data_IF_008671657826
#
_entry.id   IF_008671657826
#
_cell.length_a   1.000
_cell.length_b   1.000
_cell.length_c   1.000
_cell.angle_alpha   90.00
_cell.angle_beta   90.00
_cell.angle_gamma   90.00
#
_symmetry.space_group_name_H-M   'P 1'
#
loop_
_entity.id
_entity.type
_entity.pdbx_description
1 polymer ?
#
# COMPACT_ATOMS: atom_id res chain seq x y z
N UNK A 1 -23.64 0.54 1.48
CA UNK A 1 -22.76 -0.52 0.95
C UNK A 1 -22.01 -0.79 2.17
N UNK A 2 -21.28 -1.00 2.63
CA UNK A 2 -20.05 -1.18 3.49
C UNK A 2 -18.32 -0.85 2.63
N UNK A 3 -17.88 0.51 2.80
CA UNK A 3 -16.58 0.75 2.23
C UNK A 3 -15.61 -0.19 2.03
N UNK A 4 -15.17 -0.65 1.15
CA UNK A 4 -14.22 -1.94 0.87
C UNK A 4 -13.05 -0.77 0.56
N UNK A 5 -12.22 -0.97 1.46
CA UNK A 5 -10.58 -0.42 1.53
C UNK A 5 -9.37 -1.38 0.56
N UNK A 6 -8.99 -0.29 -0.36
CA UNK A 6 -8.24 -1.51 -1.67
C UNK A 6 -7.21 -1.49 -0.68
N UNK A 7 -6.87 -0.63 0.54
CA UNK A 7 -5.20 -1.45 1.20
C UNK A 7 -5.10 -2.78 1.84
N UNK A 8 -6.12 -3.02 1.71
CA UNK A 8 -6.35 -4.56 2.35
C UNK A 8 -6.62 -5.86 1.32
N UNK A 9 -7.87 -4.92 0.60
CA UNK A 9 -8.54 -5.43 -0.35
C UNK A 9 -7.52 -6.30 -1.73
N UNK A 10 -6.82 -4.93 -2.38
CA UNK A 10 -5.96 -5.22 -3.25
C UNK A 10 -4.57 -5.85 -3.08
N UNK A 11 -3.93 -4.98 -2.07
CA UNK A 11 -2.36 -5.05 -1.87
C UNK A 11 -1.98 -6.37 -0.16
N UNK A 12 -2.93 -5.73 0.12
CA UNK A 12 -2.79 -7.27 1.43
C UNK A 12 -3.29 -8.65 1.55
N UNK A 13 -4.50 -8.01 0.33
CA UNK A 13 -5.31 -9.50 0.08
C UNK A 13 -4.79 -10.10 -1.29
N UNK A 14 -5.56 -9.40 -2.54
CA UNK A 14 -5.07 -10.30 -3.37
C UNK A 14 -4.05 -10.33 -3.90
N UNK A 15 -3.10 -9.24 -4.40
CA UNK A 15 -1.62 -9.43 -4.96
C UNK A 15 -0.94 -10.47 -3.81
N UNK A 16 -0.53 -10.09 -2.75
CA UNK A 16 -0.07 -11.30 -1.06
C UNK A 16 -0.20 -12.67 -2.12
N UNK A 17 -1.50 -13.03 -1.68
CA UNK A 17 -2.41 -13.96 -2.21
C UNK A 17 -1.95 -14.64 -3.77
N UNK A 18 -1.94 -13.80 -4.64
CA UNK A 18 -1.51 -14.37 -6.05
C UNK A 18 0.20 -15.00 -5.72
N UNK A 19 0.73 -14.45 -4.94
CA UNK A 19 2.19 -14.62 -5.05
C UNK A 19 2.24 -15.89 -4.19
N UNK A 20 1.68 -16.22 -3.10
CA UNK A 20 1.46 -17.16 -2.43
C UNK A 20 0.94 -18.45 -3.20
N UNK A 21 -0.07 -18.52 -4.05
CA UNK A 21 -0.47 -19.15 -5.03
C UNK A 21 0.48 -19.71 -6.30
N UNK A 22 1.42 -18.68 -6.75
CA UNK A 22 2.99 -19.18 -7.51
C UNK A 22 3.73 -19.84 -6.97
N UNK A 23 4.02 -19.91 -5.31
CA UNK A 23 4.98 -20.33 -4.99
C UNK A 23 4.50 -21.88 -4.66
N UNK A 24 3.27 -22.08 -4.55
CA UNK A 24 2.76 -23.00 -4.02
C UNK A 24 2.62 -23.96 -5.06
N UNK A 25 2.01 -23.27 -6.31
CA UNK A 25 2.06 -23.94 -7.88
C UNK A 25 3.10 -24.25 -8.62
N UNK A 26 4.35 -23.74 -7.63
CA UNK A 26 5.98 -23.72 -9.07
C UNK A 26 5.81 -23.39 -10.05
N UNK A 27 5.09 -22.16 -9.99
CA UNK A 27 4.91 -21.42 -11.14
C UNK A 27 6.34 -20.31 -11.24
N UNK A 28 6.46 -19.90 -9.93
CA UNK A 28 7.27 -19.10 -9.53
C UNK A 28 8.16 -19.93 -8.29
N UNK A 29 9.60 -19.93 -8.40
CA UNK A 29 10.02 -20.41 -7.65
C UNK A 29 11.04 -19.95 -6.54
N UNK A 30 10.93 -20.32 -5.64
CA UNK A 30 11.90 -19.11 -4.50
C UNK A 30 13.07 -18.67 -4.74
N UNK A 31 14.11 -19.63 -5.34
CA UNK A 31 15.15 -18.83 -5.96
C UNK A 31 14.89 -17.81 -6.86
N UNK A 32 14.07 -18.11 -7.59
CA UNK A 32 13.96 -16.64 -8.58
C UNK A 32 13.42 -15.28 -7.75
N UNK A 33 13.38 -15.46 -6.71
CA UNK A 33 12.78 -14.40 -5.92
C UNK A 33 13.49 -13.49 -5.78
N UNK A 34 14.92 -14.10 -5.73
CA UNK A 34 16.58 -13.35 -5.57
C UNK A 34 16.63 -12.50 -6.98
N UNK A 35 16.25 -13.32 -8.12
CA UNK A 35 16.65 -12.03 -9.49
C UNK A 35 15.23 -11.02 -9.84
N UNK A 36 14.19 -11.24 -8.92
CA UNK A 36 12.86 -10.23 -8.57
C UNK A 36 13.54 -8.93 -7.66
N UNK A 37 14.64 -9.36 -6.38
CA UNK A 37 14.83 -8.35 -5.87
C UNK A 37 16.20 -7.66 -6.27
N UNK A 38 17.14 -8.35 -7.00
CA UNK A 38 18.05 -7.93 -7.64
C UNK A 38 17.78 -6.73 -9.26
N UNK A 39 16.79 -6.95 -9.79
CA UNK A 39 16.00 -6.01 -10.58
C UNK A 39 15.47 -4.88 -9.72
N UNK A 40 14.71 -5.29 -8.71
CA UNK A 40 14.01 -4.32 -7.99
C UNK A 40 14.95 -3.08 -7.24
N UNK A 41 15.98 -3.65 -6.86
CA UNK A 41 17.60 -2.84 -6.54
C UNK A 41 18.30 -2.17 -7.60
N UNK A 42 18.15 -2.87 -8.63
CA UNK A 42 18.82 -1.93 -9.96
C UNK A 42 18.21 -0.93 -9.86
N UNK A 43 16.99 -0.56 -9.98
CA UNK A 43 16.07 0.74 -10.65
C UNK A 43 16.37 1.82 -9.14
N UNK A 44 16.96 3.39 -9.96
CA UNK A 44 16.97 3.88 -9.33
C UNK A 44 15.64 4.88 -9.03
N UNK A 45 14.87 4.54 -7.85
CA UNK A 45 13.97 4.82 -7.74
C UNK A 45 13.77 6.21 -6.91
N UNK A 46 12.54 6.82 -7.81
CA UNK A 46 12.86 8.65 -7.30
C UNK A 46 12.22 8.25 -5.52
N UNK A 47 13.18 9.50 -5.11
CA UNK A 47 12.86 10.09 -3.45
C UNK A 47 11.27 9.75 -2.80
N UNK A 48 10.30 9.89 -4.14
CA UNK A 48 8.62 10.27 -3.59
C UNK A 48 8.35 9.18 -3.93
N UNK A 49 8.41 7.82 -4.55
CA UNK A 49 7.72 6.58 -4.32
C UNK A 49 7.80 6.11 -2.82
N UNK A 50 8.38 6.57 -1.82
CA UNK A 50 8.56 6.24 -0.76
C UNK A 50 9.23 5.03 -0.67
N UNK A 51 8.32 3.85 0.38
CA UNK A 51 9.01 2.79 0.75
C UNK A 51 9.15 1.26 -0.14
N UNK A 52 10.40 1.07 -0.41
CA UNK A 52 10.96 0.63 -1.53
C UNK A 52 11.20 -1.18 -1.08
N UNK A 53 10.69 -2.00 -1.82
CA UNK A 53 10.42 -3.44 -1.67
C UNK A 53 11.80 -4.34 -1.38
N UNK A 54 12.14 -4.56 -0.48
CA UNK A 54 13.64 -4.80 -0.04
C UNK A 54 13.73 -5.81 0.60
N UNK A 55 12.33 -7.23 0.79
CA UNK A 55 12.48 -8.08 1.37
C UNK A 55 11.72 -9.12 0.36
N UNK A 56 11.86 -8.92 -0.65
CA UNK A 56 11.10 -10.09 -1.90
C UNK A 56 12.02 -11.08 -1.68
N UNK A 57 13.08 -11.28 -1.50
CA UNK A 57 13.96 -12.44 -1.34
C UNK A 57 13.82 -13.35 0.08
N UNK A 58 13.10 -12.91 1.16
CA UNK A 58 12.60 -12.98 1.93
C UNK A 58 11.11 -13.69 1.99
N UNK A 59 10.27 -13.81 0.84
CA UNK A 59 9.49 -14.35 0.45
C UNK A 59 8.27 -13.32 1.35
N UNK A 60 8.41 -11.88 1.18
CA UNK A 60 7.99 -10.60 1.56
C UNK A 60 7.70 -10.64 2.82
N UNK A 61 8.40 -11.44 3.82
CA UNK A 61 8.34 -11.54 5.45
C UNK A 61 8.46 -9.93 5.73
N UNK A 62 7.32 -9.73 6.63
CA UNK A 62 7.25 -8.46 6.83
C UNK A 62 7.01 -7.21 6.07
N UNK A 63 6.38 -7.46 4.75
CA UNK A 63 6.39 -6.55 4.43
C UNK A 63 4.77 -5.62 4.76
N UNK A 64 5.06 -3.79 4.66
CA UNK A 64 4.10 -2.93 4.90
C UNK A 64 3.25 -2.91 3.92
N UNK A 65 2.17 -2.42 4.74
CA UNK A 65 1.05 -1.81 3.14
C UNK A 65 1.48 -1.61 1.85
N UNK A 66 2.43 -0.30 2.26
CA UNK A 66 2.91 0.44 1.44
C UNK A 66 4.05 0.34 0.25
N UNK A 67 4.81 -1.16 1.00
CA UNK A 67 5.62 -1.61 0.29
C UNK A 67 4.56 -2.70 -0.78
N UNK A 68 3.54 -3.27 -0.47
CA UNK A 68 3.13 -3.67 -1.07
C UNK A 68 2.35 -3.17 -2.33
N UNK A 69 1.78 -1.98 -2.01
CA UNK A 69 1.22 -0.82 -3.20
C UNK A 69 2.18 -1.26 -4.10
N UNK A 70 3.57 -0.12 -3.61
CA UNK A 70 4.41 -0.24 -4.43
C UNK A 70 5.09 -1.18 -5.17
N UNK A 71 5.23 -2.61 -4.09
CA UNK A 71 5.94 -3.48 -5.51
C UNK A 71 4.78 -3.95 -6.63
N UNK A 72 3.46 -4.02 -6.42
CA UNK A 72 2.38 -4.33 -7.23
C UNK A 72 2.47 -2.80 -8.31
N UNK A 73 2.29 -1.81 -7.85
CA UNK A 73 1.97 -0.73 -9.22
C UNK A 73 3.03 -0.08 -9.89
N UNK A 74 4.17 -0.30 -9.36
CA UNK A 74 5.52 0.27 -9.80
C UNK A 74 6.66 -0.93 -10.52
N UNK A 75 6.80 -1.93 -9.16
CA UNK A 75 8.15 -2.40 -9.78
C UNK A 75 7.34 -4.24 -10.47
N UNK A 76 6.54 -4.85 -9.87
CA UNK A 76 5.50 -5.93 -10.08
C UNK A 76 6.22 -6.17 -11.70
N UNK A 77 5.53 -5.79 -12.49
CA UNK A 77 5.02 -6.18 -14.42
C UNK A 77 7.11 -6.08 -14.75
N UNK A 78 8.03 -4.75 -13.93
CA UNK A 78 9.08 -5.16 -14.74
C UNK A 78 10.26 -6.10 -13.60
N UNK A 79 10.13 -6.68 -12.79
CA UNK A 79 10.59 -7.55 -11.70
C UNK A 79 9.76 -8.87 -12.49
N UNK A 80 9.14 -9.09 -12.46
CA UNK A 80 8.44 -10.43 -12.96
C UNK A 80 8.48 -10.93 -14.44
N UNK A 81 9.11 -9.62 -15.43
CA UNK A 81 9.39 -10.06 -16.50
C UNK A 81 10.48 -11.26 -16.86
N UNK A 82 10.17 -12.45 -17.46
CA UNK A 82 11.23 -13.33 -17.82
C UNK A 82 10.98 -14.16 -16.72
N UNK A 83 10.61 -13.67 -15.44
CA UNK A 83 10.40 -14.90 -14.22
C UNK A 83 9.08 -15.58 -14.55
N UNK A 84 8.21 -15.00 -14.69
CA UNK A 84 6.78 -15.65 -15.03
C UNK A 84 6.43 -15.84 -15.99
N UNK A 85 5.85 -17.13 -16.47
CA UNK A 85 5.33 -17.33 -17.67
C UNK A 85 4.45 -16.08 -18.32
N UNK A 86 4.64 -15.92 -19.53
CA UNK A 86 3.70 -15.13 -19.77
C UNK A 86 2.05 -14.75 -19.75
N UNK A 87 1.34 -16.09 -19.88
CA UNK A 87 0.02 -16.24 -19.40
C UNK A 87 -0.29 -15.69 -17.62
N UNK A 88 0.37 -15.85 -16.77
CA UNK A 88 0.72 -15.52 -15.59
C UNK A 88 0.85 -13.96 -15.60
N UNK A 89 1.82 -13.50 -16.34
CA UNK A 89 1.87 -11.86 -16.42
C UNK A 89 0.84 -11.19 -16.74
N UNK A 90 0.20 -11.96 -17.88
CA UNK A 90 -0.42 -11.13 -19.00
C UNK A 90 -2.20 -10.86 -18.14
N UNK A 91 -2.15 -12.01 -16.76
CA UNK A 91 -3.32 -11.68 -16.19
C UNK A 91 -3.13 -10.83 -14.95
N UNK A 92 -1.63 -10.89 -14.25
CA UNK A 92 -1.00 -9.98 -13.55
C UNK A 92 -0.99 -8.58 -13.96
N UNK A 93 -0.92 -8.36 -15.31
CA UNK A 93 -0.83 -6.93 -15.68
C UNK A 93 -2.15 -6.31 -15.67
N UNK A 94 -3.47 -6.96 -15.87
CA UNK A 94 -4.72 -6.74 -15.89
C UNK A 94 -5.16 -6.56 -14.40
N UNK A 95 -4.63 -6.99 -13.18
CA UNK A 95 -4.72 -6.97 -11.90
C UNK A 95 -4.03 -5.34 -11.69
N UNK A 96 -2.71 -5.45 -12.08
CA UNK A 96 -1.96 -3.93 -12.31
C UNK A 96 -2.21 -2.69 -12.44
N UNK A 97 -2.96 -2.99 -13.65
CA UNK A 97 -3.55 -2.27 -14.38
C UNK A 97 -4.68 -1.45 -13.74
N UNK A 98 -5.67 -2.28 -13.59
CA UNK A 98 -6.83 -1.92 -12.55
C UNK A 98 -6.64 -1.44 -11.04
N UNK A 99 -5.55 -1.27 -10.16
CA UNK A 99 -4.95 -1.30 -9.09
C UNK A 99 -4.65 0.06 -9.58
N UNK A 100 -3.46 0.33 -10.24
CA UNK A 100 -3.23 1.78 -10.73
C UNK A 100 -4.52 2.76 -11.10
N UNK A 101 -4.95 2.20 -11.95
CA UNK A 101 -5.83 3.32 -12.57
C UNK A 101 -7.02 4.13 -11.14
N UNK A 102 -7.60 3.30 -10.83
CA UNK A 102 -7.66 3.64 -9.14
C UNK A 102 -6.96 4.17 -7.88
N UNK A 103 -5.99 3.87 -8.33
CA UNK A 103 -5.25 4.57 -7.31
C UNK A 103 -4.68 5.84 -7.65
N UNK A 104 -5.29 6.45 -8.42
CA UNK A 104 -4.95 7.88 -8.90
C UNK A 104 -5.78 8.87 -7.69
N UNK A 105 -5.20 9.88 -7.70
CA UNK A 105 -6.10 11.24 -6.70
C UNK A 105 -7.22 11.76 -7.39
N UNK A 106 -7.67 11.32 -9.12
CA UNK A 106 -8.45 11.77 -9.59
C UNK A 106 -8.95 10.90 -10.31
N UNK A 107 -10.09 10.53 -10.22
CA UNK A 107 -10.81 9.20 -11.10
C UNK A 107 -11.63 9.85 -11.82
N UNK A 108 -11.87 9.19 -13.16
CA UNK A 108 -13.21 9.79 -14.40
C UNK A 108 -14.15 8.78 -13.98
N UNK A 109 -15.14 8.88 -14.77
CA UNK A 109 -16.36 8.09 -15.08
C UNK A 109 -15.56 6.68 -16.60
N UNK A 110 -14.69 7.22 -17.00
CA UNK A 110 -13.69 6.46 -18.25
C UNK A 110 -13.23 5.47 -17.29
N UNK A 111 -11.94 5.81 -16.47
CA UNK A 111 -11.28 4.86 -15.12
C UNK A 111 -12.18 4.37 -15.10
N UNK A 112 -13.04 4.40 -14.33
CA UNK A 112 -14.31 3.54 -13.57
C UNK A 112 -14.62 2.32 -14.59
N UNK A 113 -14.33 2.52 -15.80
CA UNK A 113 -15.45 1.59 -17.03
C UNK A 113 -14.32 1.00 -17.35
N UNK A 114 -12.96 1.89 -17.10
CA UNK A 114 -11.48 0.64 -17.49
C UNK A 114 -11.21 -0.07 -16.37
N UNK A 115 -11.07 0.46 -14.91
CA UNK A 115 -10.74 -0.49 -14.18
C UNK A 115 -11.92 -1.56 -14.05
N UNK A 116 -13.28 -1.57 -14.59
CA UNK A 116 -14.55 -2.82 -14.31
C UNK A 116 -13.97 -4.07 -15.38
N UNK A 117 -13.46 -3.58 -16.24
CA UNK A 117 -13.26 -4.35 -17.79
C UNK A 117 -12.08 -4.98 -17.52
N UNK A 118 -10.97 -3.86 -16.54
CA UNK A 118 -9.25 -4.82 -16.32
C UNK A 118 -9.65 -5.77 -15.24
N UNK A 119 -10.90 -5.52 -13.96
CA UNK A 119 -10.77 -6.74 -13.19
C UNK A 119 -11.93 -8.04 -13.60
N UNK A 120 -13.08 -7.47 -14.43
CA UNK A 120 -13.51 -8.43 -15.23
C UNK A 120 -12.94 -9.67 -15.45
N UNK A 121 -11.58 -9.17 -16.74
CA UNK A 121 -11.30 -9.98 -17.64
C UNK A 121 -10.25 -10.91 -16.32
N UNK A 122 -9.44 -10.06 -15.73
CA UNK A 122 -8.72 -10.40 -14.45
C UNK A 122 -9.24 -11.38 -13.79
N UNK A 123 -10.53 -11.27 -12.95
CA UNK A 123 -11.01 -12.85 -12.96
C UNK A 123 -11.54 -14.12 -13.38
N UNK A 124 -11.94 -13.65 -14.33
CA UNK A 124 -12.40 -14.68 -15.46
C UNK A 124 -11.17 -15.63 -15.93
N UNK A 125 -9.76 -14.92 -16.27
CA UNK A 125 -8.86 -15.62 -16.46
C UNK A 125 -8.11 -16.07 -15.21
N UNK A 126 -8.44 -15.71 -14.29
CA UNK A 126 -7.71 -15.95 -12.42
C UNK A 126 -8.34 -17.52 -12.44
N UNK A 127 -9.80 -17.55 -12.44
CA UNK A 127 -10.41 -18.68 -12.61
C UNK A 127 -10.62 -19.46 -13.40
N UNK A 128 -10.56 -19.08 -14.81
CA UNK A 128 -9.89 -20.46 -15.65
C UNK A 128 -8.33 -20.94 -15.56
N UNK A 129 -7.80 -20.50 -14.77
CA UNK A 129 -6.00 -20.66 -14.89
C UNK A 129 -5.82 -21.17 -13.41
N UNK A 130 -6.42 -20.50 -12.26
CA UNK A 130 -6.12 -20.97 -11.13
C UNK A 130 -6.99 -21.84 -10.38
N UNK A 131 -8.24 -22.31 -11.05
CA UNK A 131 -9.62 -22.83 -10.31
C UNK A 131 -10.30 -22.09 -9.37
N UNK A 132 -12.15 -22.62 -9.56
CA UNK A 132 -12.52 -21.79 -8.76
C UNK A 132 -12.16 -21.90 -6.96
N UNK A 133 -11.71 -22.82 -6.66
CA UNK A 133 -10.95 -22.79 -5.05
C UNK A 133 -10.11 -22.29 -4.70
N UNK A 134 -9.75 -21.57 -5.54
CA UNK A 134 -8.43 -20.25 -5.38
C UNK A 134 -9.25 -18.98 -5.41
N UNK A 135 -10.24 -18.77 -5.92
CA UNK A 135 -11.09 -17.47 -5.67
C UNK A 135 -11.37 -16.73 -4.75
N UNK A 136 -10.99 -15.98 -4.11
CA UNK A 136 -11.29 -15.41 -2.87
C UNK A 136 -12.48 -14.10 -3.00
N UNK A 137 -13.05 -14.02 -1.90
CA UNK A 137 -13.90 -12.89 -1.49
C UNK A 137 -13.53 -11.70 -1.77
N UNK A 138 -12.10 -11.78 -1.65
CA UNK A 138 -11.30 -10.36 -1.75
C UNK A 138 -11.57 -10.40 -3.29
N UNK A 139 -11.67 -10.79 -4.50
CA UNK A 139 -11.78 -10.64 -5.80
C UNK A 139 -13.29 -10.61 -6.12
N UNK A 140 -14.34 -11.20 -5.11
CA UNK A 140 -15.20 -10.70 -5.37
C UNK A 140 -16.19 -9.40 -5.06
N UNK A 141 -15.36 -8.62 -3.75
CA UNK A 141 -15.48 -7.23 -3.00
C UNK A 141 -14.39 -6.61 -4.48
N UNK A 142 -13.63 -6.33 -5.42
CA UNK A 142 -13.31 -5.93 -6.50
C UNK A 142 -14.20 -5.61 -7.20
N UNK A 143 -15.48 -6.29 -7.77
CA UNK A 143 -16.26 -5.79 -8.10
C UNK A 143 -17.27 -4.22 -7.60
N UNK A 144 -17.41 -4.26 -6.59
CA UNK A 144 -18.45 -3.87 -5.71
C UNK A 144 -17.31 -2.36 -5.50
N UNK A 145 -16.16 -2.37 -5.56
CA UNK A 145 -15.26 -1.11 -5.52
C UNK A 145 -15.66 0.00 -6.48
N UNK A 146 -15.78 -0.05 -7.42
CA UNK A 146 -16.14 1.21 -8.44
C UNK A 146 -17.24 1.44 -7.97
N UNK A 147 -18.58 1.17 -7.35
CA UNK A 147 -19.50 1.75 -6.50
C UNK A 147 -19.32 2.11 -5.87
N UNK A 148 -17.86 1.79 -4.53
CA UNK A 148 -17.51 2.41 -3.51
C UNK A 148 -16.73 4.16 -4.39
N UNK A 149 -16.15 3.99 -5.38
CA UNK A 149 -15.15 5.38 -6.03
C UNK A 149 -16.54 6.19 -6.37
N UNK A 150 -17.97 5.45 -7.33
CA UNK A 150 -18.95 6.45 -7.39
C UNK A 150 -19.86 7.44 -6.29
N UNK A 151 -20.11 6.47 -5.14
CA UNK A 151 -20.40 7.51 -4.29
C UNK A 151 -19.41 7.95 -3.41
N UNK A 152 -18.07 7.49 -2.98
CA UNK A 152 -17.23 8.44 -1.88
C UNK A 152 -16.32 9.18 -2.60
N UNK A 153 -16.05 8.91 -3.73
CA UNK A 153 -15.18 9.51 -4.58
C UNK A 153 -13.50 8.66 -4.85
N UNK A 154 -12.52 9.88 -5.56
CA UNK A 154 -11.60 8.84 -5.67
C UNK A 154 -11.03 7.89 -4.57
N UNK A 155 -10.32 6.72 -4.53
CA UNK A 155 -9.78 5.77 -3.47
C UNK A 155 -9.06 6.40 -2.54
N UNK A 156 -8.14 7.53 -3.01
CA UNK A 156 -7.39 8.13 -2.15
C UNK A 156 -7.98 9.04 -0.98
N UNK A 157 -9.25 9.34 -1.11
CA UNK A 157 -10.33 9.87 0.17
C UNK A 157 -11.17 8.74 1.08
N UNK A 158 -10.63 7.55 1.33
CA UNK A 158 -11.35 6.26 1.68
C UNK A 158 -10.57 5.26 1.90
N UNK A 159 -9.14 5.24 1.19
CA UNK A 159 -7.91 4.25 1.77
C UNK A 159 -7.84 4.21 3.52
N UNK A 160 -7.13 3.41 3.84
CA UNK A 160 -6.96 3.07 5.54
C UNK A 160 -4.93 3.41 5.38
N UNK A 161 -4.43 3.74 4.82
CA UNK A 161 -2.88 4.10 4.66
C UNK A 161 -2.97 4.66 5.67
N UNK A 162 -3.30 5.97 5.73
CA UNK A 162 -3.19 7.01 6.90
C UNK A 162 -3.50 6.60 8.09
N UNK A 163 -4.74 5.91 8.62
CA UNK A 163 -4.67 5.59 9.50
C UNK A 163 -3.97 4.22 10.08
N UNK A 164 -3.77 3.54 9.17
CA UNK A 164 -2.41 2.34 9.65
C UNK A 164 -1.33 3.13 10.20
N UNK A 165 -0.91 3.99 9.09
CA UNK A 165 0.25 5.38 9.76
C UNK A 165 -0.03 5.36 11.36
N UNK A 166 -1.26 6.05 11.64
CA UNK A 166 -1.37 7.28 12.42
C UNK A 166 -1.76 5.94 13.80
N UNK A 167 -1.76 4.88 13.25
CA UNK A 167 -2.10 3.60 14.31
C UNK A 167 -0.48 3.07 14.93
N UNK A 168 0.24 3.28 14.11
CA UNK A 168 1.58 2.42 14.12
C UNK A 168 2.12 3.79 15.16
N UNK A 169 2.00 5.34 15.02
CA UNK A 169 2.39 6.37 16.02
C UNK A 169 1.94 6.34 17.00
N UNK A 170 0.65 6.25 16.96
CA UNK A 170 -0.10 6.02 18.59
C UNK A 170 0.38 4.69 19.82
N UNK A 171 0.90 3.78 18.62
CA UNK A 171 1.04 2.07 19.08
C UNK A 171 2.55 2.66 19.59
N UNK A 172 3.58 3.45 19.21
CA UNK A 172 4.68 3.88 19.49
C UNK A 172 4.81 4.72 20.54
N UNK A 173 3.30 5.17 21.20
CA UNK A 173 3.51 6.07 22.44
C UNK A 173 4.03 5.31 23.43
N UNK A 174 5.05 5.28 24.30
CA UNK A 174 5.31 4.68 25.73
C UNK A 174 4.00 4.63 26.39
N UNK A 175 3.42 4.01 27.18
CA UNK A 175 2.44 3.51 27.79
C UNK A 175 2.99 3.32 28.95
N UNK A 176 2.29 3.18 30.44
CA UNK A 176 2.15 2.96 31.36
C UNK A 176 1.20 1.78 31.63
N UNK A 177 0.68 1.20 30.55
CA UNK A 177 -0.67 0.25 30.40
C UNK A 177 -1.80 0.74 31.51
N UNK A 178 -1.80 1.66 31.98
CA UNK A 178 -2.55 2.49 32.78
C UNK A 178 -3.29 3.76 32.15
N UNK A 179 -4.66 3.41 31.89
CA UNK A 179 -5.92 5.27 31.52
C UNK A 179 -4.70 5.28 30.27
N UNK A 180 -4.70 4.42 28.58
CA UNK A 180 -3.91 5.10 27.99
C UNK A 180 -4.43 6.24 27.37
N UNK A 181 -6.31 5.89 26.73
CA UNK A 181 -6.31 7.21 26.21
C UNK A 181 -6.24 8.13 26.81
N UNK A 182 -6.05 8.79 28.21
CA UNK A 182 -5.61 9.48 28.63
C UNK A 182 -4.44 10.27 28.44
N UNK A 183 -3.57 9.61 28.61
CA UNK A 183 -1.89 9.77 28.17
C UNK A 183 -1.97 10.02 26.85
N UNK A 184 -2.54 9.47 25.98
CA UNK A 184 -2.24 10.23 24.41
C UNK A 184 -3.32 11.30 24.63
N UNK A 185 -4.39 11.35 25.27
CA UNK A 185 -5.28 12.73 24.99
C UNK A 185 -3.88 14.29 25.74
N UNK A 186 -3.28 13.84 26.57
CA UNK A 186 -2.26 14.92 27.82
C UNK A 186 -1.55 15.00 25.97
N UNK A 187 -1.27 13.76 25.44
CA UNK A 187 0.15 14.40 25.00
C UNK A 187 -0.50 15.24 23.26
N UNK A 188 -1.31 14.62 22.67
CA UNK A 188 -2.01 15.44 21.67
C UNK A 188 -2.19 16.82 22.15
N UNK A 189 -2.67 16.89 22.93
CA UNK A 189 -2.83 18.81 23.70
C UNK A 189 -1.74 19.11 23.78
N UNK A 190 -0.53 18.71 24.71
CA UNK A 190 0.96 18.82 25.10
C UNK A 190 1.43 19.55 23.50
N UNK A 191 1.43 18.61 22.90
CA UNK A 191 2.26 18.52 20.96
C UNK A 191 1.45 19.79 20.33
N UNK A 192 0.37 20.07 20.57
CA UNK A 192 -0.59 20.78 19.58
C UNK A 192 -0.16 22.35 20.50
N UNK A 193 -0.03 22.13 21.47
CA UNK A 193 0.17 23.47 22.52
C UNK A 193 1.30 23.83 22.29
N UNK A 194 2.87 23.17 22.26
CA UNK A 194 4.27 23.12 21.66
C UNK A 194 3.88 24.09 20.45
N UNK A 195 3.23 23.11 19.24
CA UNK A 195 3.55 23.55 17.94
C UNK A 195 3.00 25.36 18.03
N UNK A 196 2.12 25.38 18.66
CA UNK A 196 1.19 26.84 18.60
C UNK A 196 1.95 28.19 19.31
N UNK A 197 3.47 27.67 20.09
CA UNK A 197 4.04 28.75 21.06
C UNK A 197 5.17 29.22 20.23
N UNK A 198 5.14 30.16 19.95
CA UNK A 198 5.92 31.53 19.26
C UNK A 198 7.23 31.22 20.07
N UNK A 199 8.63 30.86 19.68
CA UNK A 199 9.95 30.47 20.62
C UNK A 199 10.52 31.79 20.36
N UNK A 200 10.79 32.20 21.54
CA UNK A 200 11.33 33.66 21.93
C UNK A 200 13.15 33.83 21.53
N UNK A 201 12.93 34.64 21.03
CA UNK A 201 14.13 35.20 20.12
C UNK A 201 15.32 35.57 20.65
N UNK A 202 15.77 35.19 21.82
CA UNK A 202 16.54 35.26 22.91
C UNK A 202 16.74 32.97 22.83
N UNK A 203 16.24 31.92 22.63
CA UNK A 203 16.33 30.54 22.61
C UNK A 203 16.25 30.41 21.58
N UNK A 204 15.67 30.68 20.39
CA UNK A 204 15.42 30.57 18.81
C UNK A 204 16.90 29.54 18.75
N UNK A 205 18.32 29.85 18.84
CA UNK A 205 19.15 29.23 18.15
C UNK A 205 19.54 28.20 19.25
N UNK A 206 19.24 27.79 20.13
CA UNK A 206 18.99 26.57 20.97
C UNK A 206 18.57 25.75 21.03
N UNK A 207 17.07 25.52 20.54
CA UNK A 207 15.80 24.72 20.00
C UNK A 207 15.66 24.03 18.46
N UNK A 208 16.13 25.29 17.87
CA UNK A 208 15.98 25.17 16.30
C UNK A 208 16.18 24.04 15.90
N UNK A 209 17.23 23.04 16.44
CA UNK A 209 17.90 22.30 15.98
C UNK A 209 16.42 20.75 16.34
N UNK A 210 16.49 21.09 17.26
CA UNK A 210 15.42 20.16 18.24
C UNK A 210 13.84 20.05 17.87
N UNK A 211 13.16 21.65 17.26
CA UNK A 211 12.10 21.45 16.89
C UNK A 211 12.60 21.14 15.01
N UNK A 212 13.79 21.09 14.14
CA UNK A 212 13.58 21.24 12.96
C UNK A 212 13.73 19.71 12.95
N UNK A 213 14.18 19.34 13.96
CA UNK A 213 13.93 17.52 13.46
C UNK A 213 12.34 17.01 13.79
N UNK A 214 11.33 18.07 14.22
CA UNK A 214 10.01 17.33 14.82
C UNK A 214 9.29 17.80 13.51
N UNK A 215 10.00 19.16 12.52
CA UNK A 215 9.23 19.71 11.51
C UNK A 215 9.66 18.65 10.38
N UNK A 216 10.94 18.12 10.20
CA UNK A 216 10.84 16.97 9.44
C UNK A 216 10.48 15.36 8.82
N UNK A 217 10.07 15.33 10.74
CA UNK A 217 8.99 14.15 10.30
C UNK A 217 7.72 14.28 9.92
N UNK A 218 7.44 15.66 9.81
CA UNK A 218 5.91 15.83 9.68
C UNK A 218 5.76 16.37 7.93
N UNK A 219 6.99 16.92 7.37
CA UNK A 219 6.86 17.00 6.05
C UNK A 219 7.03 15.76 5.07
N UNK A 220 7.31 14.12 5.69
CA UNK A 220 6.52 13.68 4.81
C UNK A 220 5.22 12.79 5.19
N UNK A 221 4.38 13.76 5.22
CA UNK A 221 2.80 14.05 4.68
C UNK A 221 2.24 14.95 3.98
N UNK A 222 2.10 13.98 3.10
CA UNK A 222 0.98 14.60 2.01
C UNK A 222 -0.27 14.89 2.34
#
# INVERSE_FOLDING_TARGET
MSIIDPMHNFYQGTAKKLIKIWLELKILLPEELKTVQQRVDSVNAASNIGAIPRKISSSFGGFTAEQWKNSTNVFSIFSLKDVLPNIDLDIWRKFVLASHTIACKYVTEADIRQYEDSILQFCKEFEAKYGKERVTPNMHLHYHLSDCIRDYGPVYSFWLFSFERYNGHLGSLPKNNRSVELQMMRRFTRDSFVKSVKLPENTKALYLSTFNRWILLEQSFP
#
